data_IF_860721983241
#
_entry.id   IF_860721983241
#
_cell.length_a   1.000
_cell.length_b   1.000
_cell.length_c   1.000
_cell.angle_alpha   90.00
_cell.angle_beta   90.00
_cell.angle_gamma   90.00
#
_symmetry.space_group_name_H-M   'P 1'
#
loop_
_entity.id
_entity.type
_entity.pdbx_description
1 polymer ?
#
# COMPACT_ATOMS: atom_id res chain seq x y z
N UNK A 1 7.30 15.49 6.39
CA UNK A 1 8.48 15.01 7.54
C UNK A 1 7.56 15.11 9.19
N UNK A 2 8.19 13.84 9.56
CA UNK A 2 7.87 13.91 10.87
C UNK A 2 8.70 13.67 11.72
N UNK A 3 9.46 13.73 12.83
CA UNK A 3 10.24 13.67 14.06
C UNK A 3 9.33 13.41 15.14
N UNK A 4 9.68 11.95 15.89
CA UNK A 4 9.44 12.13 17.18
C UNK A 4 10.84 11.74 18.18
N UNK A 5 10.74 12.65 19.36
CA UNK A 5 11.67 12.37 20.23
C UNK A 5 10.85 11.53 21.35
N UNK A 6 12.19 10.49 21.28
CA UNK A 6 11.69 9.52 22.59
C UNK A 6 12.85 9.14 23.85
N UNK A 7 12.29 9.08 24.81
CA UNK A 7 13.24 8.40 25.80
C UNK A 7 13.60 7.05 25.86
N UNK A 8 14.70 7.26 25.69
CA UNK A 8 15.25 5.54 25.26
C UNK A 8 14.84 4.68 26.76
N UNK A 9 14.99 5.22 27.80
CA UNK A 9 14.86 4.65 29.36
C UNK A 9 13.58 3.97 29.24
N UNK A 10 12.42 4.96 29.13
CA UNK A 10 11.30 4.61 29.50
C UNK A 10 10.06 4.40 28.15
N UNK A 11 10.64 4.53 26.65
CA UNK A 11 9.82 4.31 25.76
C UNK A 11 9.26 5.89 25.37
N UNK A 12 9.35 6.21 26.46
CA UNK A 12 7.75 7.60 26.56
C UNK A 12 8.23 8.77 24.87
N UNK A 13 6.67 9.32 24.32
CA UNK A 13 7.45 10.10 23.77
C UNK A 13 7.59 10.93 24.09
N UNK A 14 8.44 12.09 23.94
CA UNK A 14 8.45 13.25 24.91
C UNK A 14 8.38 14.47 23.89
N UNK A 15 8.34 14.43 22.59
CA UNK A 15 7.85 15.86 21.69
C UNK A 15 7.71 15.11 19.97
N UNK A 16 6.78 15.84 19.71
CA UNK A 16 6.58 16.00 18.12
C UNK A 16 6.68 16.94 17.25
N UNK A 17 7.18 16.84 16.26
CA UNK A 17 7.19 18.18 15.32
C UNK A 17 7.08 17.37 13.87
N UNK A 18 6.29 18.45 13.14
CA UNK A 18 6.34 18.12 11.86
C UNK A 18 6.60 19.27 10.95
N UNK A 19 6.73 19.29 9.86
CA UNK A 19 7.28 20.14 8.44
C UNK A 19 6.76 19.54 7.38
N UNK A 20 6.95 20.39 6.60
CA UNK A 20 6.78 20.19 4.76
C UNK A 20 8.55 19.29 4.03
N UNK A 21 8.20 18.70 3.28
CA UNK A 21 9.65 18.11 2.62
C UNK A 21 9.99 19.45 2.15
N UNK A 22 11.51 20.53 2.27
CA UNK A 22 11.65 21.26 1.49
C UNK A 22 12.00 20.88 -0.15
N UNK A 23 12.04 19.57 -0.33
CA UNK A 23 12.25 19.34 -1.73
C UNK A 23 11.16 19.09 -3.17
N UNK A 24 10.30 19.97 -2.26
CA UNK A 24 8.50 20.02 -2.63
C UNK A 24 9.46 21.39 -3.84
N UNK A 25 10.17 21.91 -4.02
CA UNK A 25 10.68 23.07 -4.36
C UNK A 25 11.29 22.43 -5.64
N UNK A 26 11.71 21.46 -5.37
CA UNK A 26 12.44 20.37 -6.86
C UNK A 26 11.61 19.32 -7.32
N UNK A 27 10.68 19.18 -6.90
CA UNK A 27 9.54 18.01 -7.45
C UNK A 27 8.34 17.45 -6.69
N UNK A 28 7.14 17.57 -7.19
CA UNK A 28 6.19 17.01 -6.15
C UNK A 28 6.63 15.53 -5.69
N UNK A 29 6.42 14.99 -6.32
CA UNK A 29 7.05 13.50 -6.00
C UNK A 29 8.19 12.95 -6.74
N UNK A 30 8.12 11.63 -6.10
CA UNK A 30 9.62 11.09 -6.63
C UNK A 30 10.37 10.82 -7.08
N UNK A 31 9.70 10.58 -8.60
CA UNK A 31 9.94 10.64 -10.09
C UNK A 31 10.43 11.78 -10.62
N UNK A 32 9.83 13.42 -10.58
CA UNK A 32 10.05 13.98 -10.85
C UNK A 32 11.48 14.96 -9.96
N UNK A 33 11.63 14.49 -8.01
CA UNK A 33 12.96 14.63 -7.75
C UNK A 33 14.04 13.86 -8.75
N UNK A 34 14.10 12.38 -9.34
CA UNK A 34 14.58 11.14 -9.75
C UNK A 34 15.00 12.10 -10.93
N UNK A 35 14.31 12.61 -11.86
CA UNK A 35 14.07 13.69 -12.88
C UNK A 35 15.32 14.71 -12.55
N UNK A 36 15.26 16.15 -11.12
CA UNK A 36 15.66 16.81 -11.45
C UNK A 36 17.59 16.18 -10.69
N UNK A 37 17.31 15.36 -10.32
CA UNK A 37 18.66 14.79 -9.65
C UNK A 37 19.58 14.27 -11.14
N UNK A 38 19.06 13.97 -12.32
CA UNK A 38 19.33 13.31 -13.93
C UNK A 38 20.01 14.69 -14.83
N UNK A 39 18.70 15.45 -14.66
CA UNK A 39 18.44 16.34 -15.75
C UNK A 39 19.99 17.83 -15.03
N UNK A 40 19.83 17.87 -13.82
CA UNK A 40 20.96 18.68 -13.21
C UNK A 40 22.15 18.47 -12.49
N UNK A 41 23.57 18.72 -13.10
CA UNK A 41 24.29 17.91 -12.61
C UNK A 41 25.26 18.42 -11.34
N UNK A 42 24.46 19.50 -10.19
CA UNK A 42 24.27 19.54 -9.05
C UNK A 42 22.70 18.56 -8.22
N UNK A 43 21.58 18.14 -8.78
CA UNK A 43 20.82 18.03 -8.45
C UNK A 43 20.47 17.31 -6.72
N UNK A 44 21.56 16.15 -6.89
CA UNK A 44 21.95 15.89 -6.07
C UNK A 44 21.75 15.63 -4.64
N UNK A 45 23.28 16.72 -4.81
CA UNK A 45 23.80 17.75 -4.05
C UNK A 45 22.70 18.50 -3.44
N UNK A 46 21.40 18.94 -4.10
CA UNK A 46 20.71 20.13 -3.41
C UNK A 46 19.65 19.23 -2.71
N UNK A 47 19.53 18.16 -3.54
CA UNK A 47 17.89 17.32 -2.57
C UNK A 47 18.69 17.13 -1.50
N UNK A 48 19.69 16.40 -1.62
CA UNK A 48 20.68 16.18 -0.12
C UNK A 48 20.70 17.29 0.76
N UNK A 49 20.88 18.19 0.57
CA UNK A 49 21.34 19.58 1.66
C UNK A 49 20.10 19.62 2.16
N UNK A 50 19.26 20.13 1.12
CA UNK A 50 17.87 20.70 1.53
C UNK A 50 17.47 19.29 2.71
N UNK A 51 17.22 18.55 2.72
CA UNK A 51 16.50 17.45 3.41
C UNK A 51 17.20 17.22 4.78
N UNK A 52 18.70 16.91 4.98
CA UNK A 52 19.38 17.16 5.85
C UNK A 52 19.15 18.75 6.78
N UNK A 53 18.93 19.63 5.96
CA UNK A 53 19.13 20.92 6.63
C UNK A 53 17.82 20.90 7.43
N UNK A 54 16.38 20.43 6.85
CA UNK A 54 15.31 20.48 7.56
C UNK A 54 14.67 19.17 8.33
N UNK A 55 16.25 18.12 8.37
CA UNK A 55 16.02 17.46 9.73
C UNK A 55 16.63 17.79 11.14
N UNK A 56 17.59 18.45 10.41
CA UNK A 56 18.49 19.34 11.38
C UNK A 56 17.39 20.39 12.09
N UNK A 57 17.16 20.89 11.63
CA UNK A 57 15.68 22.18 11.85
C UNK A 57 14.61 21.63 12.75
N UNK A 58 14.33 20.26 12.38
CA UNK A 58 13.52 19.33 12.87
C UNK A 58 13.55 18.90 14.78
N UNK A 59 15.07 18.34 14.55
CA UNK A 59 16.14 17.96 15.03
C UNK A 59 15.92 18.91 16.62
N UNK A 60 16.09 20.08 16.57
CA UNK A 60 16.41 21.13 16.92
C UNK A 60 15.03 21.45 17.85
N UNK A 61 14.21 21.87 16.86
CA UNK A 61 12.65 21.81 17.36
C UNK A 61 12.08 21.17 18.20
N UNK A 62 12.72 20.24 18.29
CA UNK A 62 11.77 18.68 18.83
C UNK A 62 12.57 18.64 20.34
N UNK A 63 14.03 19.02 19.77
CA UNK A 63 14.99 18.79 21.39
C UNK A 63 14.79 19.85 22.38
N UNK A 64 14.50 21.18 21.75
CA UNK A 64 13.88 22.69 22.59
C UNK A 64 12.08 22.33 23.20
N UNK A 65 11.55 21.83 21.88
CA UNK A 65 10.55 21.46 22.80
C UNK A 65 10.19 20.86 24.44
N UNK A 66 10.94 19.47 24.43
CA UNK A 66 11.53 19.00 25.05
C UNK A 66 12.71 19.06 26.28
N UNK A 67 12.97 20.52 26.02
CA UNK A 67 13.95 20.87 26.87
C UNK A 67 15.33 20.31 27.20
N UNK A 68 15.99 19.41 26.19
CA UNK A 68 16.95 18.61 25.96
C UNK A 68 17.86 19.50 25.50
N UNK A 69 19.14 19.31 25.23
CA UNK A 69 20.55 19.59 24.37
C UNK A 69 20.02 18.30 23.86
N UNK A 70 20.58 18.73 22.31
CA UNK A 70 20.45 17.79 20.82
C UNK A 70 22.22 16.33 21.33
N UNK A 71 22.73 17.26 21.36
CA UNK A 71 24.18 16.01 21.92
C UNK A 71 23.91 15.33 22.99
N UNK A 72 22.83 15.37 23.51
CA UNK A 72 22.11 13.92 24.17
C UNK A 72 21.46 13.06 23.86
N UNK A 73 20.79 13.53 22.31
CA UNK A 73 20.46 12.48 20.85
C UNK A 73 21.16 11.37 20.94
N UNK A 74 21.42 10.18 21.26
CA UNK A 74 22.37 8.58 21.32
C UNK A 74 21.83 7.82 20.09
N UNK A 75 20.80 8.32 19.12
CA UNK A 75 20.48 7.46 18.47
C UNK A 75 19.24 7.63 17.96
N UNK A 76 19.31 7.78 16.21
CA UNK A 76 17.94 8.09 15.48
C UNK A 76 17.34 7.08 14.38
N UNK A 77 16.65 6.69 14.10
CA UNK A 77 16.23 5.76 13.36
C UNK A 77 15.46 6.60 12.13
N UNK A 78 15.67 6.56 10.41
CA UNK A 78 14.71 6.81 9.65
C UNK A 78 14.20 6.07 8.89
N UNK A 79 13.12 6.45 8.50
CA UNK A 79 12.19 5.48 7.79
C UNK A 79 11.71 6.66 6.45
N UNK A 80 11.73 6.15 5.20
CA UNK A 80 11.14 6.74 3.78
C UNK A 80 11.32 5.85 3.05
N UNK A 81 10.51 6.23 2.09
CA UNK A 81 10.70 5.33 0.54
C UNK A 81 11.95 5.55 -0.20
N UNK A 82 12.32 4.20 -0.60
CA UNK A 82 13.55 3.83 -1.28
C UNK A 82 14.45 5.18 -1.33
N UNK A 83 13.91 6.13 -2.63
CA UNK A 83 14.02 7.44 -2.87
C UNK A 83 14.26 7.96 -1.94
N UNK A 84 13.35 8.15 -0.87
CA UNK A 84 14.12 9.18 0.21
C UNK A 84 15.63 9.20 0.67
N UNK A 85 15.70 7.57 1.03
CA UNK A 85 17.01 7.00 1.75
C UNK A 85 17.83 7.37 0.81
N UNK A 86 18.06 7.27 -0.84
CA UNK A 86 19.27 7.48 -1.48
C UNK A 86 19.36 9.12 -1.24
N UNK A 87 18.43 10.24 -1.59
CA UNK A 87 18.42 11.45 -1.31
C UNK A 87 19.45 11.35 0.14
N UNK A 88 18.83 11.00 1.20
CA UNK A 88 19.15 11.24 2.27
C UNK A 88 20.21 10.95 2.75
N UNK A 89 21.15 9.98 2.50
CA UNK A 89 22.30 9.27 2.25
C UNK A 89 23.44 9.96 1.12
N UNK A 90 22.76 10.68 0.22
CA UNK A 90 23.71 11.15 -1.19
C UNK A 90 24.08 10.52 -1.70
N UNK A 91 22.87 8.88 -1.95
CA UNK A 91 23.35 8.31 -3.22
C UNK A 91 22.76 8.64 -4.36
N UNK A 92 23.03 8.31 -5.50
CA UNK A 92 22.32 8.47 -6.42
C UNK A 92 21.17 7.73 -7.13
N UNK A 93 19.85 8.81 -6.92
CA UNK A 93 18.67 7.45 -7.34
C UNK A 93 18.34 7.04 -8.63
N UNK A 94 19.49 7.93 -9.46
CA UNK A 94 18.65 7.26 -10.96
C UNK A 94 18.45 5.90 -11.34
N UNK A 95 18.95 5.07 -11.03
CA UNK A 95 18.61 3.45 -11.15
C UNK A 95 17.30 3.04 -10.95
N UNK A 96 16.72 3.82 -9.53
CA UNK A 96 15.48 3.39 -9.06
C UNK A 96 14.43 3.88 -10.09
N UNK A 97 14.34 4.62 -11.16
CA UNK A 97 13.17 5.12 -12.33
C UNK A 97 13.52 4.29 -13.57
N UNK A 98 14.77 3.45 -13.59
CA UNK A 98 15.36 2.68 -15.08
C UNK A 98 15.07 1.60 -14.35
N UNK A 99 14.68 0.40 -15.47
CA UNK A 99 14.83 -1.01 -15.15
C UNK A 99 16.04 -1.53 -15.06
N UNK A 100 16.98 -2.11 -13.88
CA UNK A 100 15.80 -3.21 -13.36
C UNK A 100 14.87 -3.03 -12.37
N UNK A 101 15.05 -1.46 -12.00
CA UNK A 101 14.68 -0.73 -11.17
C UNK A 101 15.70 -0.91 -9.48
N UNK A 102 17.38 -1.07 -9.61
CA UNK A 102 17.48 -1.83 -8.74
C UNK A 102 17.89 -0.74 -7.56
N UNK A 103 17.66 -0.98 -6.68
CA UNK A 103 18.07 0.24 -5.23
C UNK A 103 19.72 -0.04 -4.77
N UNK A 104 20.43 0.66 -4.55
CA UNK A 104 21.67 0.38 -4.22
C UNK A 104 21.95 -0.31 -2.43
N UNK A 105 20.86 -0.03 -2.06
CA UNK A 105 20.92 -0.30 -1.02
C UNK A 105 19.09 -0.95 -0.61
N UNK A 106 19.60 -2.61 0.06
CA UNK A 106 18.52 -3.32 0.37
C UNK A 106 17.95 -3.88 1.84
N UNK A 107 19.56 -3.83 2.27
CA UNK A 107 19.43 -4.33 3.83
C UNK A 107 19.93 -2.78 4.95
N UNK A 108 19.68 -3.12 5.83
CA UNK A 108 19.33 -1.90 7.10
C UNK A 108 20.85 -1.88 6.98
N UNK A 109 20.95 0.01 7.30
CA UNK A 109 22.16 0.44 7.24
C UNK A 109 22.38 1.16 8.62
N UNK A 110 23.48 1.20 9.36
CA UNK A 110 24.17 1.77 10.29
C UNK A 110 25.13 2.99 9.92
N UNK A 111 24.90 3.86 10.05
CA UNK A 111 26.14 5.08 9.91
C UNK A 111 25.95 6.13 11.46
N UNK A 112 27.53 7.02 11.29
CA UNK A 112 27.38 7.49 12.55
C UNK A 112 27.00 9.18 11.90
N UNK A 113 25.79 9.61 12.47
CA UNK A 113 24.91 10.79 12.78
C UNK A 113 25.99 12.08 12.28
N UNK A 114 27.14 11.87 12.27
CA UNK A 114 28.10 13.15 11.55
C UNK A 114 28.78 12.92 10.12
N UNK A 115 28.66 11.65 9.85
CA UNK A 115 29.17 11.19 8.77
C UNK A 115 27.84 11.73 7.39
N UNK A 116 26.44 11.80 8.01
CA UNK A 116 25.13 12.36 7.31
C UNK A 116 24.77 13.69 7.31
N UNK A 117 25.72 14.37 8.44
CA UNK A 117 25.31 15.97 8.92
C UNK A 117 24.31 16.27 9.51
N UNK A 118 24.02 15.12 10.36
CA UNK A 118 22.95 14.96 11.55
C UNK A 118 23.64 15.39 12.74
N UNK A 119 23.52 16.98 13.29
CA UNK A 119 23.23 17.35 14.75
C UNK A 119 22.79 17.24 15.39
N UNK A 120 23.24 15.53 15.81
CA UNK A 120 23.08 14.88 17.31
C UNK A 120 24.20 14.94 17.95
N UNK A 121 23.99 14.27 19.04
CA UNK A 121 25.35 13.58 19.95
C UNK A 121 26.60 12.87 18.98
N UNK A 122 27.51 13.37 19.53
CA UNK A 122 29.04 13.26 18.72
C UNK A 122 29.24 11.97 18.52
N UNK A 123 28.72 10.63 19.27
CA UNK A 123 28.70 9.15 18.63
C UNK A 123 27.72 8.40 18.41
N UNK A 124 26.56 9.35 18.54
CA UNK A 124 25.61 8.97 17.83
C UNK A 124 25.27 7.98 16.51
N UNK A 125 24.20 7.03 16.59
CA UNK A 125 24.11 6.63 15.06
C UNK A 125 22.87 6.94 14.46
N UNK A 126 22.91 6.31 13.24
CA UNK A 126 21.49 6.78 12.23
C UNK A 126 21.26 5.40 11.48
N UNK A 127 20.28 4.90 12.28
CA UNK A 127 19.91 3.30 11.87
C UNK A 127 18.71 3.67 10.59
N UNK A 128 18.74 3.01 9.53
CA UNK A 128 17.66 2.79 8.25
C UNK A 128 17.68 1.70 8.32
N UNK A 129 15.85 1.62 8.06
CA UNK A 129 15.44 -0.20 7.62
C UNK A 129 15.81 -0.49 6.36
N UNK A 130 15.54 -1.74 6.00
CA UNK A 130 15.92 -2.20 4.96
C UNK A 130 14.94 -1.67 4.47
N UNK A 131 15.04 -1.54 2.81
CA UNK A 131 14.76 -1.23 1.84
C UNK A 131 14.58 -2.05 0.83
N UNK A 132 12.99 -2.24 1.12
CA UNK A 132 12.30 -3.04 -0.47
C UNK A 132 12.54 -1.97 -1.88
N UNK A 133 12.58 -2.81 -2.68
CA UNK A 133 12.79 -1.50 -3.66
C UNK A 133 11.84 -2.06 -4.90
N UNK A 134 10.99 -1.23 -5.88
CA UNK A 134 10.81 -1.78 -6.86
C UNK A 134 9.41 -2.37 -6.90
N UNK A 135 8.65 -3.58 -7.74
CA UNK A 135 7.60 -3.84 -7.68
C UNK A 135 8.08 -5.28 -7.26
N UNK A 136 7.48 -5.68 -5.66
CA UNK A 136 7.26 -6.79 -4.94
C UNK A 136 6.82 -7.80 -4.89
N UNK A 137 6.13 -8.98 -4.99
CA UNK A 137 5.22 -9.61 -4.65
C UNK A 137 5.99 -11.11 -3.26
N UNK A 138 5.16 -11.83 -2.93
CA UNK A 138 5.15 -12.42 -2.31
C UNK A 138 4.36 -13.99 -2.69
N UNK A 139 4.84 -15.16 -2.59
CA UNK A 139 4.41 -16.65 -3.38
C UNK A 139 4.29 -17.01 -2.33
N UNK A 140 2.88 -18.17 -2.65
CA UNK A 140 2.78 -19.45 -1.57
C UNK A 140 3.67 -20.17 -1.63
N UNK A 141 4.28 -20.69 0.04
CA UNK A 141 5.64 -21.57 0.19
C UNK A 141 6.97 -20.91 0.07
N UNK A 142 6.87 -19.64 -0.69
CA UNK A 142 8.34 -18.75 -0.97
C UNK A 142 8.91 -19.41 -2.21
N UNK A 143 7.93 -20.11 -2.79
CA UNK A 143 8.81 -20.44 -4.26
C UNK A 143 8.69 -19.18 -5.36
N UNK A 144 9.53 -19.57 -6.50
CA UNK A 144 9.43 -18.85 -7.89
C UNK A 144 7.75 -18.95 -8.10
N UNK A 145 7.19 -17.69 -8.64
CA UNK A 145 5.89 -17.66 -8.84
C UNK A 145 5.59 -18.54 -10.48
N UNK A 146 4.50 -19.13 -10.60
CA UNK A 146 4.34 -19.27 -11.68
C UNK A 146 2.78 -18.70 -12.30
N UNK A 147 1.90 -17.84 -11.57
CA UNK A 147 0.70 -16.83 -11.82
C UNK A 147 0.43 -16.02 -10.55
N UNK A 148 -0.90 -16.09 -10.65
CA UNK A 148 -1.53 -15.21 -9.94
C UNK A 148 -2.71 -15.41 -8.99
N UNK A 149 -2.56 -15.53 -7.88
CA UNK A 149 -4.20 -16.14 -7.21
C UNK A 149 -4.65 -15.18 -6.59
N UNK A 150 -5.95 -15.24 -6.33
CA UNK A 150 -7.33 -14.02 -5.93
C UNK A 150 -6.92 -13.01 -5.48
N UNK A 151 -5.93 -13.44 -4.29
CA UNK A 151 -5.44 -12.00 -3.70
C UNK A 151 -4.58 -11.30 -3.66
N UNK A 152 -3.65 -11.79 -4.64
CA UNK A 152 -2.72 -11.24 -5.70
C UNK A 152 -2.98 -10.04 -6.69
N UNK A 153 -4.09 -10.70 -7.45
CA UNK A 153 -4.61 -9.58 -8.57
C UNK A 153 -5.27 -8.53 -7.61
N UNK A 154 -6.27 -8.80 -6.68
CA UNK A 154 -6.51 -7.33 -5.69
C UNK A 154 -5.54 -6.59 -5.16
N UNK A 155 -4.30 -7.15 -4.61
CA UNK A 155 -3.43 -6.46 -4.20
C UNK A 155 -2.67 -5.70 -5.59
N UNK A 156 -2.59 -6.84 -6.09
CA UNK A 156 -1.54 -5.73 -7.42
C UNK A 156 -2.39 -4.16 -8.12
N UNK A 157 -3.79 -4.77 -8.53
CA UNK A 157 -4.79 -3.66 -8.95
C UNK A 157 -5.06 -2.83 -8.20
N UNK A 158 -4.80 -3.18 -6.71
CA UNK A 158 -4.65 -1.93 -5.71
C UNK A 158 -3.70 -0.97 -5.33
N UNK A 159 -2.50 -1.63 -5.52
CA UNK A 159 -1.67 -0.95 -5.83
C UNK A 159 -0.90 -0.33 -6.76
N UNK A 160 -1.30 -0.58 -8.17
CA UNK A 160 -1.58 -0.21 -9.44
C UNK A 160 -2.64 1.12 -9.08
N UNK A 161 -3.46 1.50 -8.44
CA UNK A 161 -4.69 2.48 -8.21
C UNK A 161 -3.44 3.46 -7.64
N UNK A 162 -3.53 3.06 -6.37
CA UNK A 162 -2.65 3.64 -5.87
C UNK A 162 -1.30 4.39 -6.08
N UNK A 163 -0.79 3.69 -7.25
CA UNK A 163 0.57 4.16 -7.64
C UNK A 163 0.19 4.84 -8.85
N UNK A 164 -0.85 5.73 -9.53
CA UNK A 164 -0.85 6.10 -10.65
C UNK A 164 -1.47 5.01 -12.24
N UNK A 165 -0.78 3.87 -11.88
CA UNK A 165 -0.59 2.87 -12.98
C UNK A 165 -1.65 3.14 -13.90
N UNK A 166 -3.33 2.54 -12.99
CA UNK A 166 -4.32 2.34 -13.78
C UNK A 166 -5.04 3.39 -13.33
N UNK A 167 -6.03 3.89 -14.05
CA UNK A 167 -6.91 5.18 -13.72
C UNK A 167 -8.28 4.34 -13.26
N UNK A 168 -8.89 5.48 -12.86
CA UNK A 168 -10.44 5.18 -12.15
C UNK A 168 -11.42 4.47 -12.89
N UNK A 169 -11.13 4.22 -14.61
CA UNK A 169 -11.50 3.45 -15.79
C UNK A 169 -10.98 2.14 -15.37
N UNK A 170 -10.27 1.84 -14.91
CA UNK A 170 -9.72 0.33 -14.92
C UNK A 170 -8.92 0.19 -16.42
N UNK A 171 -8.14 1.69 -17.23
CA UNK A 171 -7.33 1.81 -18.24
C UNK A 171 -5.59 1.62 -17.42
N UNK A 172 -4.89 1.61 -18.34
CA UNK A 172 -3.31 2.06 -17.44
C UNK A 172 -3.09 3.43 -18.43
N UNK A 173 -2.24 3.97 -17.30
CA UNK A 173 -1.99 5.21 -17.13
C UNK A 173 -0.88 5.35 -18.54
N UNK A 174 -1.13 6.17 -19.72
CA UNK A 174 -0.37 6.30 -20.79
C UNK A 174 0.85 6.87 -20.45
N UNK A 175 0.81 8.07 -19.77
CA UNK A 175 2.19 8.59 -19.54
C UNK A 175 3.03 8.27 -18.66
N UNK A 176 2.64 6.77 -18.18
CA UNK A 176 3.75 6.28 -17.02
C UNK A 176 4.16 4.89 -18.42
N UNK A 177 5.88 6.03 -18.13
CA UNK A 177 6.38 5.44 -19.03
C UNK A 177 7.60 4.62 -17.68
N UNK A 178 7.14 2.70 -18.45
CA UNK A 178 7.70 2.13 -17.55
C UNK A 178 8.16 0.85 -18.46
N UNK A 179 9.30 0.34 -18.52
CA UNK A 179 9.36 -1.37 -19.51
C UNK A 179 8.63 -2.35 -19.13
N UNK A 180 7.96 -2.16 -17.38
CA UNK A 180 6.70 -2.90 -17.55
C UNK A 180 5.25 -3.20 -17.79
N UNK A 181 4.71 -1.79 -18.76
CA UNK A 181 4.13 -1.29 -18.84
C UNK A 181 4.55 -1.52 -20.61
N UNK A 182 3.86 -2.21 -21.19
CA UNK A 182 4.34 -2.57 -22.62
C UNK A 182 3.03 -3.06 -23.53
N UNK A 183 3.02 -2.86 -25.08
CA UNK A 183 2.31 -3.43 -26.02
C UNK A 183 2.63 -5.66 -25.76
N UNK A 184 1.06 -5.71 -24.90
CA UNK A 184 0.77 -7.31 -25.81
C UNK A 184 -0.40 -8.08 -26.67
N UNK A 185 -0.79 -8.97 -26.19
CA UNK A 185 -1.62 -9.72 -27.81
C UNK A 185 -2.53 -8.87 -27.49
N UNK A 186 -3.25 -8.26 -26.78
CA UNK A 186 -4.45 -7.82 -26.23
C UNK A 186 -4.33 -6.41 -25.94
N UNK A 187 -3.44 -5.68 -26.09
CA UNK A 187 -3.29 -4.41 -25.64
C UNK A 187 -1.88 -4.64 -24.93
N UNK A 188 -1.89 -2.79 -23.82
CA UNK A 188 -1.60 -2.56 -23.10
C UNK A 188 -1.55 -3.52 -21.74
N UNK A 189 0.22 -4.33 -21.73
CA UNK A 189 -0.10 -4.92 -20.41
C UNK A 189 0.73 -4.51 -19.45
N UNK A 190 0.55 -5.18 -18.33
CA UNK A 190 1.89 -5.17 -17.13
C UNK A 190 2.94 -6.18 -16.39
N UNK A 191 4.04 -6.12 -16.86
CA UNK A 191 4.64 -7.40 -16.41
C UNK A 191 4.91 -6.85 -14.48
N UNK A 192 4.35 -8.13 -13.97
CA UNK A 192 4.39 -8.33 -12.55
C UNK A 192 5.65 -8.90 -12.28
N UNK A 193 6.01 -9.87 -12.93
CA UNK A 193 7.31 -11.06 -12.60
C UNK A 193 7.49 -11.46 -13.88
N UNK A 194 8.82 -10.77 -14.11
CA UNK A 194 10.05 -11.66 -15.71
C UNK A 194 9.69 -13.05 -15.51
N UNK A 195 9.92 -13.65 -16.88
CA UNK A 195 10.47 -14.92 -17.23
C UNK A 195 11.62 -15.29 -16.26
N UNK A 196 12.62 -14.60 -16.13
CA UNK A 196 13.84 -14.91 -15.25
C UNK A 196 13.66 -15.25 -13.82
N UNK A 197 12.55 -14.70 -13.61
CA UNK A 197 11.91 -14.66 -11.89
C UNK A 197 11.06 -15.82 -11.51
N UNK A 198 10.60 -16.22 -12.97
CA UNK A 198 8.96 -17.07 -12.62
C UNK A 198 9.44 -18.77 -12.78
N UNK A 199 8.68 -19.61 -12.45
CA UNK A 199 9.19 -20.98 -12.56
C UNK A 199 9.06 -21.58 -13.87
N UNK A 200 7.93 -20.78 -14.61
CA UNK A 200 7.65 -21.52 -15.83
C UNK A 200 8.64 -20.66 -17.00
N UNK A 201 9.69 -19.71 -16.90
CA UNK A 201 10.15 -19.38 -17.78
C UNK A 201 9.50 -18.19 -18.88
N UNK A 202 8.45 -18.14 -18.29
CA UNK A 202 7.38 -16.59 -18.86
C UNK A 202 7.33 -15.63 -18.26
N UNK A 203 7.32 -14.08 -18.91
CA UNK A 203 6.08 -13.38 -17.92
C UNK A 203 4.79 -13.99 -17.46
N UNK A 204 4.77 -13.38 -15.92
CA UNK A 204 3.58 -12.96 -15.24
C UNK A 204 3.14 -11.24 -15.47
N UNK A 205 2.20 -11.38 -16.06
CA UNK A 205 1.48 -9.91 -16.52
C UNK A 205 -0.05 -9.58 -16.19
N UNK A 206 -0.23 -8.69 -15.64
CA UNK A 206 -1.53 -7.96 -15.56
C UNK A 206 -1.71 -7.27 -16.82
N UNK A 207 -2.92 -8.02 -17.50
CA UNK A 207 -3.60 -7.02 -18.77
C UNK A 207 -4.95 -6.10 -17.91
N UNK A 208 -5.53 -5.74 -19.32
CA UNK A 208 -6.66 -4.61 -19.19
C UNK A 208 -7.73 -5.58 -19.08
N UNK A 209 -8.02 -6.62 -19.36
CA UNK A 209 -9.19 -7.84 -19.44
C UNK A 209 -8.90 -8.19 -17.73
N UNK A 210 -7.85 -8.29 -17.26
CA UNK A 210 -7.86 -9.31 -15.61
C UNK A 210 -8.50 -8.03 -15.09
N UNK A 211 -8.23 -6.65 -15.19
CA UNK A 211 -8.76 -5.47 -14.56
C UNK A 211 -10.06 -5.54 -14.74
N UNK A 212 -10.59 -5.49 -16.21
CA UNK A 212 -11.82 -5.93 -15.92
C UNK A 212 -12.79 -6.67 -15.31
N UNK A 213 -12.27 -7.96 -15.42
CA UNK A 213 -13.09 -9.10 -15.40
C UNK A 213 -13.02 -8.39 -13.02
N UNK A 214 -11.81 -7.76 -12.79
CA UNK A 214 -11.66 -7.59 -11.30
C UNK A 214 -12.79 -6.17 -11.25
N UNK A 215 -13.15 -5.41 -11.75
CA UNK A 215 -13.73 -4.56 -11.94
C UNK A 215 -15.38 -5.37 -11.88
N UNK A 216 -15.62 -6.05 -12.74
CA UNK A 216 -16.95 -6.91 -12.47
C UNK A 216 -17.52 -7.57 -11.41
N UNK A 217 -15.94 -8.26 -11.01
CA UNK A 217 -16.38 -9.07 -9.63
C UNK A 217 -16.62 -7.68 -8.54
N UNK A 218 -16.06 -7.22 -8.31
CA UNK A 218 -16.00 -6.10 -6.97
C UNK A 218 -17.38 -5.18 -7.19
N UNK A 219 -17.53 -4.97 -8.16
CA UNK A 219 -18.85 -4.39 -8.43
C UNK A 219 -20.20 -4.99 -8.41
N UNK A 220 -19.98 -6.41 -8.86
CA UNK A 220 -20.92 -6.88 -8.26
C UNK A 220 -21.66 -7.65 -6.52
N UNK A 221 -20.10 -7.73 -5.81
CA UNK A 221 -20.02 -7.26 -3.89
C UNK A 221 -20.57 -5.91 -3.66
N UNK A 222 -19.91 -4.97 -4.24
CA UNK A 222 -20.22 -3.36 -4.17
C UNK A 222 -21.94 -3.52 -3.94
N UNK A 223 -22.20 -3.30 -5.27
CA UNK A 223 -23.74 -3.29 -5.40
C UNK A 223 -24.80 -3.81 -5.22
N UNK A 224 -24.55 -5.35 -4.41
CA UNK A 224 -24.89 -6.00 -3.91
C UNK A 224 -25.22 -5.85 -2.07
N UNK A 225 -24.27 -5.65 -1.16
CA UNK A 225 -23.79 -5.06 -0.45
C UNK A 225 -24.52 -3.71 -0.18
N UNK A 226 -24.32 -2.97 -0.78
CA UNK A 226 -25.16 -1.26 -0.78
C UNK A 226 -26.74 -1.40 -0.79
N UNK A 227 -27.06 -2.23 -2.02
CA UNK A 227 -28.33 -2.35 -1.89
C UNK A 227 -29.40 -3.36 -0.84
N UNK A 228 -28.53 -3.98 -0.31
CA UNK A 228 -29.50 -4.77 0.91
C UNK A 228 -28.98 -4.19 2.40
N UNK A 229 -27.86 -2.97 2.31
CA UNK A 229 -28.18 -1.97 3.33
C UNK A 229 -29.09 -0.85 3.28
N UNK A 230 -29.17 0.04 2.04
CA UNK A 230 -30.66 0.59 1.85
C UNK A 230 -31.78 0.22 2.43
N UNK A 231 -32.16 -1.10 1.97
CA UNK A 231 -32.97 -1.87 2.43
C UNK A 231 -33.52 -2.06 3.85
N UNK A 232 -32.58 -2.64 4.22
CA UNK A 232 -32.32 -3.02 5.76
C UNK A 232 -31.83 -1.86 6.59
N UNK A 233 -31.56 -0.58 6.67
CA UNK A 233 -30.95 0.47 7.43
C UNK A 233 -29.54 0.64 7.79
N UNK A 234 -28.63 -0.03 6.80
CA UNK A 234 -27.39 -0.12 7.11
C UNK A 234 -26.60 1.12 8.41
N UNK A 235 -27.23 1.99 8.93
CA UNK A 235 -26.89 2.83 9.27
C UNK A 235 -26.15 2.37 10.34
N UNK A 236 -24.76 2.43 10.61
CA UNK A 236 -24.37 1.41 12.06
C UNK A 236 -23.17 0.28 12.03
N UNK A 237 -23.60 -0.08 10.87
CA UNK A 237 -22.30 -1.29 10.24
C UNK A 237 -21.20 -1.08 10.69
N UNK A 238 -20.49 -2.18 12.14
CA UNK A 238 -19.26 -1.90 12.82
C UNK A 238 -18.47 -2.86 12.32
N UNK A 239 -18.49 -3.69 11.56
CA UNK A 239 -18.08 -4.93 11.38
C UNK A 239 -18.09 -5.64 9.77
N UNK A 240 -17.30 -5.78 9.13
CA UNK A 240 -17.42 -6.65 7.86
C UNK A 240 -16.54 -7.67 7.86
N UNK A 241 -17.36 -9.01 7.69
CA UNK A 241 -16.40 -10.26 7.56
C UNK A 241 -16.22 -10.72 6.38
N UNK A 242 -15.12 -11.17 5.57
CA UNK A 242 -14.86 -11.96 4.76
C UNK A 242 -14.27 -13.47 4.34
N UNK A 243 -14.79 -13.95 4.16
CA UNK A 243 -14.53 -15.47 4.51
C UNK A 243 -14.98 -16.08 3.03
N UNK A 244 -13.72 -17.46 3.18
CA UNK A 244 -13.57 -17.82 1.66
C UNK A 244 -12.26 -17.38 1.28
N UNK A 245 -11.45 -17.92 0.07
CA UNK A 245 -10.58 -17.96 -0.80
C UNK A 245 -9.67 -16.72 -0.21
N UNK A 246 -10.53 -15.44 -0.69
CA UNK A 246 -10.19 -14.48 -0.15
C UNK A 246 -9.83 -13.82 1.02
N UNK A 247 -10.90 -14.45 1.86
CA UNK A 247 -10.93 -14.16 3.32
C UNK A 247 -9.22 -14.26 4.27
N UNK A 248 -8.63 -15.21 3.58
CA UNK A 248 -7.30 -15.68 4.25
C UNK A 248 -6.35 -14.39 4.36
N UNK A 249 -6.23 -13.82 2.97
CA UNK A 249 -4.82 -13.27 2.53
C UNK A 249 -5.38 -12.28 1.93
N UNK A 250 -7.07 -11.23 1.86
CA UNK A 250 -6.94 -10.85 1.45
C UNK A 250 -6.72 -9.09 2.37
N UNK A 251 -5.80 -8.33 1.97
CA UNK A 251 -6.01 -6.72 2.76
C UNK A 251 -6.80 -6.15 3.04
N UNK A 252 -7.68 -5.95 4.01
CA UNK A 252 -8.35 -4.81 4.24
C UNK A 252 -8.52 -3.62 3.20
N UNK A 253 -7.08 -3.19 3.46
CA UNK A 253 -6.99 -1.55 2.67
C UNK A 253 -7.09 -1.76 1.14
N UNK A 254 -6.56 -2.88 0.86
CA UNK A 254 -6.49 -3.49 -0.99
C UNK A 254 -8.01 -3.67 -1.35
N UNK A 255 -8.79 -4.26 0.02
CA UNK A 255 -10.04 -4.14 -0.31
C UNK A 255 -11.17 -2.71 -0.60
N UNK A 256 -10.67 -1.84 0.37
CA UNK A 256 -11.18 -0.58 0.61
C UNK A 256 -10.51 -0.31 -1.03
N UNK A 257 -9.62 0.01 -1.74
CA UNK A 257 -8.59 0.68 -2.37
C UNK A 257 -9.62 0.50 -3.74
N UNK A 258 -9.80 -0.65 -3.87
CA UNK A 258 -10.60 -1.51 -5.26
C UNK A 258 -12.00 -1.04 -5.21
N UNK A 259 -12.58 -0.30 -4.07
CA UNK A 259 -13.89 -0.40 -4.10
C UNK A 259 -14.87 -1.85 -3.59
N UNK A 260 -14.18 -2.38 -3.18
CA UNK A 260 -15.01 -3.88 -2.77
C UNK A 260 -16.67 -4.20 -2.23
N UNK A 261 -16.54 -2.96 -1.19
CA UNK A 261 -17.43 -2.84 -0.54
C UNK A 261 -17.96 -1.16 -0.08
N UNK A 262 -19.20 -0.73 0.21
CA UNK A 262 -19.30 0.30 0.16
C UNK A 262 -18.41 1.06 1.38
N UNK A 263 -18.13 2.05 1.34
CA UNK A 263 -17.04 2.71 2.40
C UNK A 263 -17.87 3.30 3.68
N UNK A 264 -17.02 2.79 5.04
CA UNK A 264 -18.14 3.21 6.17
C UNK A 264 -16.53 3.10 7.06
N UNK A 265 -16.31 4.44 7.39
CA UNK A 265 -15.26 5.14 8.03
C UNK A 265 -15.24 4.15 9.17
N UNK A 266 -16.20 3.88 10.04
CA UNK A 266 -15.85 3.21 11.52
C UNK A 266 -16.01 1.47 10.93
N UNK A 267 -16.32 0.94 10.28
CA UNK A 267 -16.87 -0.21 10.06
C UNK A 267 -14.80 -0.94 9.90
N UNK A 268 -14.61 -1.79 11.00
CA UNK A 268 -13.07 -2.91 10.57
C UNK A 268 -13.63 -3.83 9.66
N UNK A 269 -13.00 -4.75 8.61
CA UNK A 269 -12.51 -5.47 7.95
C UNK A 269 -12.12 -6.70 8.42
N UNK A 270 -12.18 -7.53 8.64
CA UNK A 270 -11.85 -8.47 8.91
C UNK A 270 -11.82 -10.11 8.04
N UNK A 271 -10.63 -10.22 7.59
CA UNK A 271 -10.42 -11.71 7.23
C UNK A 271 -10.59 -12.95 8.47
N UNK A 272 -12.15 -13.78 8.28
CA UNK A 272 -12.05 -14.90 8.62
C UNK A 272 -11.89 -16.39 8.23
N UNK A 273 -11.17 -16.27 6.99
CA UNK A 273 -10.86 -17.48 6.02
C UNK A 273 -12.03 -18.65 5.90
N UNK A 274 -11.66 -20.18 6.11
CA UNK A 274 -12.79 -20.74 5.79
C UNK A 274 -13.33 -20.53 6.57
N UNK A 275 -14.72 -20.17 6.78
CA UNK A 275 -15.74 -20.04 7.71
C UNK A 275 -16.41 -21.39 7.18
N UNK A 276 -17.02 -22.07 5.87
CA UNK A 276 -17.40 -23.48 5.53
C UNK A 276 -17.08 -24.18 6.42
N UNK A 277 -15.41 -24.65 6.42
CA UNK A 277 -14.70 -25.58 6.47
C UNK A 277 -14.54 -25.72 8.39
N UNK A 278 -14.70 -24.48 8.71
CA UNK A 278 -14.47 -24.11 10.32
C UNK A 278 -16.28 -24.56 10.56
N UNK A 279 -16.88 -23.93 9.90
CA UNK A 279 -18.50 -24.50 10.41
C UNK A 279 -18.91 -26.22 9.92
N UNK A 280 -18.03 -26.42 9.43
CA UNK A 280 -18.30 -28.31 9.06
C UNK A 280 -17.87 -28.68 10.18
N UNK A 281 -16.31 -28.53 10.63
CA UNK A 281 -15.54 -29.23 11.74
C UNK A 281 -16.58 -28.92 12.77
N UNK A 282 -16.82 -27.66 13.79
CA UNK A 282 -17.88 -27.06 14.96
C UNK A 282 -18.78 -28.28 14.93
N UNK A 283 -19.71 -28.26 13.26
CA UNK A 283 -20.86 -29.21 13.27
C UNK A 283 -20.74 -30.57 13.33
N UNK A 284 -19.49 -31.34 13.17
CA UNK A 284 -19.15 -32.24 13.01
C UNK A 284 -18.82 -32.86 15.08
N UNK A 285 -18.14 -31.94 15.86
CA UNK A 285 -17.87 -31.88 16.76
C UNK A 285 -18.92 -31.90 17.99
N UNK A 286 -19.79 -30.90 17.26
CA UNK A 286 -21.06 -30.82 18.53
C UNK A 286 -22.15 -30.11 17.91
N UNK A 287 -23.08 -31.33 18.41
CA UNK A 287 -24.66 -31.40 17.90
C UNK A 287 -25.46 -30.24 18.37
N UNK A 288 -25.01 -29.29 19.63
CA UNK A 288 -25.87 -28.23 19.70
C UNK A 288 -25.38 -27.20 18.45
N UNK A 289 -24.08 -27.14 17.97
CA UNK A 289 -23.60 -26.30 16.96
C UNK A 289 -24.41 -26.98 15.73
N UNK A 290 -24.93 -27.96 15.60
CA UNK A 290 -25.89 -27.86 14.32
C UNK A 290 -27.37 -27.67 14.65
N UNK A 291 -27.46 -27.70 15.58
CA UNK A 291 -28.94 -26.59 16.16
C UNK A 291 -28.86 -25.55 15.91
N UNK A 292 -27.65 -24.69 16.26
CA UNK A 292 -27.45 -23.42 16.02
C UNK A 292 -27.58 -23.02 14.75
N UNK A 293 -26.70 -23.69 13.78
CA UNK A 293 -26.67 -23.74 12.51
C UNK A 293 -28.19 -23.50 11.96
N UNK A 294 -28.94 -24.61 12.12
CA UNK A 294 -30.60 -24.68 11.94
C UNK A 294 -31.58 -23.68 12.05
N UNK A 295 -31.00 -23.09 13.40
CA UNK A 295 -32.00 -21.73 13.93
C UNK A 295 -31.00 -20.47 13.37
N UNK A 296 -30.44 -20.20 12.95
CA UNK A 296 -29.50 -19.36 12.18
C UNK A 296 -30.19 -19.23 10.57
N UNK A 297 -30.05 -20.64 9.95
CA UNK A 297 -30.48 -21.19 8.74
C UNK A 297 -32.49 -20.40 8.55
N UNK A 298 -33.13 -21.14 9.58
CA UNK A 298 -34.22 -20.23 9.55
C UNK A 298 -34.59 -18.77 9.93
N UNK A 299 -33.44 -18.08 10.56
CA UNK A 299 -33.89 -17.23 10.30
C UNK A 299 -33.34 -15.64 8.88
N UNK A 300 -32.85 -16.39 8.26
CA UNK A 300 -32.15 -15.84 6.94
C UNK A 300 -33.71 -15.81 5.79
N UNK A 301 -33.43 -14.41 5.42
CA UNK A 301 -34.59 -14.20 4.15
C UNK A 301 -33.92 -14.13 2.81
N UNK A 302 -33.82 -14.64 2.17
CA UNK A 302 -33.49 -14.68 0.64
C UNK A 302 -33.82 -13.16 -0.40
N UNK A 303 -32.87 -12.79 -1.15
CA UNK A 303 -33.15 -11.40 -1.61
C UNK A 303 -32.77 -11.89 -3.11
N UNK A 304 -33.62 -11.46 -4.03
CA UNK A 304 -32.98 -11.27 -5.37
C UNK A 304 -32.84 -9.92 -6.11
N UNK A 305 -31.25 -9.74 -5.89
CA UNK A 305 -30.60 -8.70 -5.94
C UNK A 305 -30.75 -8.45 -7.83
N UNK A 306 -30.16 -9.42 -8.37
CA UNK A 306 -29.91 -9.19 -9.68
C UNK A 306 -31.34 -8.67 -10.82
N UNK A 307 -32.57 -9.34 -9.95
CA UNK A 307 -33.15 -8.30 -11.29
C UNK A 307 -33.94 -6.91 -10.58
N UNK A 308 -33.11 -6.41 -9.83
CA UNK A 308 -33.31 -4.97 -9.42
C UNK A 308 -32.64 -4.18 -9.90
N UNK A 309 -33.46 -2.59 -10.83
CA UNK A 309 -32.57 -1.86 -11.86
C UNK A 309 -31.64 -1.07 -10.65
N UNK A 310 -32.12 -0.93 -9.55
CA UNK A 310 -31.55 -0.27 -8.42
C UNK A 310 -29.69 -1.25 -8.93
N UNK A 311 -29.79 -2.68 -8.80
CA UNK A 311 -28.73 -2.91 -8.31
C UNK A 311 -27.96 -2.94 -10.21
N UNK A 312 -28.80 -2.33 -11.16
CA UNK A 312 -27.82 -2.87 -12.38
C UNK A 312 -27.40 -1.04 -12.40
N UNK A 313 -27.95 -0.40 -11.49
CA UNK A 313 -27.71 1.30 -11.71
C UNK A 313 -26.11 1.45 -10.80
N UNK A 314 -26.37 0.50 -9.14
CA UNK A 314 -24.83 0.62 -8.52
C UNK A 314 -24.01 -0.53 -8.87
N UNK A 315 -24.39 -1.52 -9.52
CA UNK A 315 -23.40 -2.13 -10.64
C UNK A 315 -22.49 -1.32 -11.87
N UNK A 316 -23.36 -0.71 -12.54
CA UNK A 316 -22.70 0.81 -13.69
C UNK A 316 -21.60 1.25 -13.16
N UNK A 317 -21.93 1.84 -11.75
CA UNK A 317 -21.40 2.80 -10.87
C UNK A 317 -19.92 2.27 -10.48
N UNK A 318 -20.08 0.82 -9.77
CA UNK A 318 -19.14 0.42 -8.94
C UNK A 318 -18.50 -0.62 -9.91
N UNK A 319 -18.42 -0.30 -11.29
CA UNK A 319 -17.04 -0.81 -11.90
C UNK A 319 -16.05 0.61 -12.14
N UNK A 320 -16.13 1.61 -11.80
CA UNK A 320 -15.33 3.00 -11.27
C UNK A 320 -14.23 2.70 -9.99
N UNK A 321 -13.41 2.31 -10.15
CA UNK A 321 -12.11 2.84 -8.98
C UNK A 321 -11.79 3.82 -8.72
N UNK A 322 -11.28 3.94 -7.23
CA UNK A 322 -11.03 5.16 -6.62
C UNK A 322 -10.19 5.83 -7.11
N UNK A 323 -9.82 7.23 -7.45
CA UNK A 323 -8.82 7.72 -8.28
C UNK A 323 -7.46 7.83 -7.26
N UNK A 324 -6.14 7.98 -7.89
CA UNK A 324 -5.08 7.97 -6.99
C UNK A 324 -5.23 9.23 -5.65
N UNK A 325 -5.50 10.63 -6.07
CA UNK A 325 -5.87 11.58 -5.54
C UNK A 325 -6.81 11.52 -4.52
N UNK A 326 -7.81 10.46 -4.64
CA UNK A 326 -8.41 10.42 -3.37
C UNK A 326 -7.90 9.90 -2.01
N UNK A 327 -6.81 9.01 -2.04
CA UNK A 327 -5.87 8.57 -1.18
C UNK A 327 -4.86 9.83 -0.42
N UNK A 328 -5.06 11.13 -1.10
CA UNK A 328 -3.90 11.75 -0.41
C UNK A 328 -4.61 12.56 1.09
N UNK A 329 -5.92 12.26 0.72
CA UNK A 329 -6.62 13.33 1.99
C UNK A 329 -7.10 12.07 2.93
N UNK A 330 -6.48 11.03 3.08
CA UNK A 330 -6.84 10.02 4.04
C UNK A 330 -5.62 9.60 4.95
N UNK A 331 -4.89 10.09 4.77
CA UNK A 331 -3.70 9.78 6.03
C UNK A 331 -3.13 11.44 6.69
#
# INVERSE_FOLDING_TARGET
MVCFLMDLMTGEKRSVKASMNPQISFGDDVITRISFCVENPKGLEKLHSSIVWRLNELVASAAAAAQIDPDRILEAVIVGNTAMHHLFLGLDPHYLSMAPYAPVLQESQDHKARDLGLKIGASAHVHLLPLKAGFTWDTIHHEKPIGLCGSGIISAVAEMIRAGIILSRGAFDEAFQNPRLRDGEDGLEFVLAWASETAINQDIVITRKDVAELQMAKSAVHAGATLLMEEFGGEGVKRILLAGAGGNYLDPDDACAIGLFPGYPEAKVHGVGNAAGQGAYLSLLDKNKRKEAERVAARLEYRELAASPRFQELFVAGMFFTSAHDFEDAF
#
